data_IF_120110243254
#
_entry.id   IF_120110243254
#
_cell.length_a   1.000
_cell.length_b   1.000
_cell.length_c   1.000
_cell.angle_alpha   90.00
_cell.angle_beta   90.00
_cell.angle_gamma   90.00
#
_symmetry.space_group_name_H-M   'P 1'
#
loop_
_entity.id
_entity.type
_entity.pdbx_description
1 polymer ?
#
# COMPACT_ATOMS: atom_id res chain seq x y z
N UNK A 1 -12.48 14.70 -15.31
CA UNK A 1 -11.97 12.79 -15.70
C UNK A 1 -10.68 12.83 -14.40
N UNK A 2 -10.83 11.59 -14.15
CA UNK A 2 -10.71 10.79 -13.29
C UNK A 2 -8.55 10.77 -13.43
N UNK A 3 -7.68 11.33 -13.65
CA UNK A 3 -6.18 10.80 -13.80
C UNK A 3 -5.93 9.72 -13.02
N UNK A 4 -6.33 8.50 -14.47
CA UNK A 4 -5.37 6.76 -13.88
C UNK A 4 -4.60 6.76 -12.89
N UNK A 5 -4.52 6.02 -12.07
CA UNK A 5 -3.55 6.23 -10.90
C UNK A 5 -2.61 5.06 -11.29
N UNK A 6 -1.33 5.04 -11.81
CA UNK A 6 -0.20 4.08 -12.28
C UNK A 6 0.35 3.83 -10.98
N UNK A 7 0.53 2.50 -11.01
CA UNK A 7 1.51 1.62 -9.76
C UNK A 7 2.52 2.37 -9.57
N UNK A 8 3.61 2.85 -10.23
CA UNK A 8 5.18 3.52 -10.52
C UNK A 8 4.56 4.67 -9.91
N UNK A 9 3.39 5.17 -9.54
CA UNK A 9 3.14 6.91 -9.28
C UNK A 9 3.31 6.63 -7.61
N UNK A 10 2.32 6.05 -7.00
CA UNK A 10 1.87 5.15 -6.27
C UNK A 10 3.30 5.00 -5.32
N UNK A 11 4.24 4.22 -5.63
CA UNK A 11 5.57 3.62 -5.64
C UNK A 11 6.08 5.09 -4.73
N UNK A 12 6.69 5.72 -5.76
CA UNK A 12 7.39 7.02 -5.90
C UNK A 12 6.93 7.69 -5.04
N UNK A 13 5.52 8.30 -4.64
CA UNK A 13 4.89 9.19 -3.86
C UNK A 13 5.33 8.66 -2.76
N UNK A 14 5.00 7.03 -2.19
CA UNK A 14 5.48 6.53 -0.93
C UNK A 14 6.76 6.43 -0.51
N UNK A 15 7.72 7.31 -1.42
CA UNK A 15 9.32 6.96 -1.58
C UNK A 15 9.77 8.17 -1.25
N UNK A 16 9.24 9.42 -1.39
CA UNK A 16 9.22 10.64 -1.93
C UNK A 16 8.59 11.88 -1.32
N UNK A 17 7.11 11.57 -0.45
CA UNK A 17 6.49 12.14 0.28
C UNK A 17 7.02 12.07 1.67
N UNK A 18 6.88 13.44 2.59
CA UNK A 18 7.44 14.17 3.61
C UNK A 18 6.53 13.79 4.74
N UNK A 19 5.59 13.20 4.41
CA UNK A 19 4.40 12.81 5.18
C UNK A 19 3.41 11.67 5.06
N UNK A 20 2.74 10.81 6.24
CA UNK A 20 1.85 10.02 5.83
C UNK A 20 0.48 10.82 5.49
N UNK A 21 0.17 12.34 5.73
CA UNK A 21 -0.97 12.77 5.12
C UNK A 21 -1.13 12.54 3.51
N UNK A 22 0.24 12.96 3.24
CA UNK A 22 0.24 13.37 2.04
C UNK A 22 0.00 11.64 1.20
N UNK A 23 0.44 10.38 1.71
CA UNK A 23 0.33 9.06 1.18
C UNK A 23 -1.64 8.51 1.48
N UNK A 24 -2.04 9.17 2.44
CA UNK A 24 -3.33 8.42 2.69
C UNK A 24 -4.14 8.56 1.25
N UNK A 25 -4.46 9.60 0.96
CA UNK A 25 -5.54 10.40 -0.39
C UNK A 25 -5.11 9.19 -1.61
N UNK A 26 -4.07 8.91 -1.86
CA UNK A 26 -3.36 7.87 -2.87
C UNK A 26 -3.89 6.39 -2.47
N UNK A 27 -3.52 6.16 -0.76
CA UNK A 27 -3.82 4.63 -1.11
C UNK A 27 -5.41 4.30 -0.63
N UNK A 28 -6.13 5.22 -0.37
CA UNK A 28 -7.98 5.34 -0.69
C UNK A 28 -7.79 5.01 -2.17
N UNK A 29 -7.71 5.82 -3.00
CA UNK A 29 -7.74 5.80 -4.70
C UNK A 29 -7.15 4.16 -4.91
N UNK A 30 -6.09 3.70 -4.57
CA UNK A 30 -5.44 2.63 -4.10
C UNK A 30 -6.42 1.23 -3.91
N UNK A 31 -7.16 1.21 -3.09
CA UNK A 31 -8.31 0.51 -2.16
C UNK A 31 -9.32 0.54 -2.94
N UNK A 32 -9.59 1.47 -3.76
CA UNK A 32 -10.95 1.53 -4.83
C UNK A 32 -10.58 1.10 -6.19
N UNK A 33 -9.54 0.78 -6.39
CA UNK A 33 -9.10 0.36 -7.45
C UNK A 33 -9.75 -1.27 -7.97
N UNK A 34 -10.02 -1.18 -9.06
CA UNK A 34 -10.11 -2.69 -10.12
C UNK A 34 -9.02 -3.38 -10.36
N UNK A 35 -7.52 -2.72 -10.44
CA UNK A 35 -6.55 -2.81 -11.17
C UNK A 35 -5.06 -3.43 -9.95
N UNK A 36 -5.21 -4.70 -9.89
CA UNK A 36 -4.44 -5.19 -8.90
C UNK A 36 -3.20 -5.08 -8.84
N UNK A 37 -2.80 -4.74 -9.93
CA UNK A 37 -1.00 -3.97 -9.68
C UNK A 37 -1.59 -2.73 -8.97
N UNK A 38 -2.48 -1.96 -9.15
CA UNK A 38 -2.41 -0.78 -8.11
C UNK A 38 -2.90 -1.22 -6.82
N UNK A 39 -3.87 -1.85 -6.47
CA UNK A 39 -3.27 -2.22 -5.22
C UNK A 39 -1.81 -3.16 -4.72
N UNK A 40 -1.42 -3.69 -5.56
CA UNK A 40 -0.18 -4.13 -5.19
C UNK A 40 0.74 -2.89 -4.77
N UNK A 41 0.77 -1.89 -5.77
CA UNK A 41 1.36 -0.68 -5.12
C UNK A 41 1.14 -0.26 -3.72
N UNK A 42 -0.31 -0.37 -3.66
CA UNK A 42 -0.53 0.47 -2.23
C UNK A 42 -0.02 -0.53 -1.43
N UNK A 43 0.06 -1.69 -1.64
CA UNK A 43 0.66 -2.40 -0.27
C UNK A 43 1.80 -2.09 -0.30
N UNK A 44 2.52 -2.38 -1.21
CA UNK A 44 3.97 -2.04 -0.80
C UNK A 44 4.14 -0.16 -0.61
N UNK A 45 3.77 0.56 -1.01
CA UNK A 45 3.34 1.90 -0.54
C UNK A 45 3.36 1.73 1.55
N UNK A 46 2.44 0.72 1.60
CA UNK A 46 2.46 0.84 3.66
C UNK A 46 3.89 0.57 4.03
N UNK A 47 4.37 -0.95 2.89
CA UNK A 47 5.46 -1.29 3.53
C UNK A 47 7.09 0.34 3.58
N UNK A 48 7.13 0.83 2.39
CA UNK A 48 7.46 2.02 2.19
C UNK A 48 7.57 2.76 3.83
N UNK A 49 5.93 3.51 4.01
CA UNK A 49 5.54 4.19 5.17
C UNK A 49 6.64 3.68 6.04
N UNK A 50 6.19 1.86 6.30
CA UNK A 50 6.70 1.59 7.79
C UNK A 50 8.27 1.80 7.78
N UNK A 51 8.89 1.84 6.41
CA UNK A 51 10.52 1.82 6.61
C UNK A 51 10.80 3.31 7.14
N UNK A 52 9.92 3.99 6.55
CA UNK A 52 10.49 5.55 6.28
C UNK A 52 9.89 6.59 7.46
N UNK A 53 8.70 6.29 8.10
CA UNK A 53 8.23 6.79 8.89
C UNK A 53 7.90 5.76 10.22
N UNK A 54 8.56 4.75 10.15
CA UNK A 54 8.06 3.99 11.33
C UNK A 54 6.47 4.28 12.20
N UNK A 55 6.06 4.19 11.01
CA UNK A 55 4.40 4.47 11.01
C UNK A 55 3.84 4.13 9.78
N UNK A 56 2.88 3.76 9.90
CA UNK A 56 1.98 3.28 8.67
C UNK A 56 0.24 3.63 8.95
N UNK A 57 -0.21 4.13 7.82
CA UNK A 57 -2.20 4.41 7.81
C UNK A 57 -2.83 2.66 8.41
N UNK A 58 -2.74 2.32 9.25
CA UNK A 58 -3.90 1.34 10.44
C UNK A 58 -4.88 0.67 9.41
N UNK A 59 -6.15 1.81 8.72
CA UNK A 59 -7.35 1.57 8.12
C UNK A 59 -6.76 1.56 6.55
N UNK A 60 -5.94 2.11 6.02
CA UNK A 60 -5.33 1.85 4.87
C UNK A 60 -4.77 0.14 4.48
N UNK A 61 -4.13 -0.01 5.48
CA UNK A 61 -3.33 -1.30 5.47
C UNK A 61 -4.72 -2.23 5.16
N UNK A 62 -5.47 -2.34 6.35
CA UNK A 62 -6.81 -3.01 6.45
C UNK A 62 -7.60 -3.16 4.96
N UNK A 63 -7.76 -2.29 4.93
CA UNK A 63 -8.48 -2.19 3.28
C UNK A 63 -8.14 -2.74 2.12
N UNK A 64 -6.39 -2.76 2.23
CA UNK A 64 -5.60 -3.20 0.83
C UNK A 64 -5.62 -4.79 1.25
N UNK A 65 -5.25 -5.27 2.46
CA UNK A 65 -5.18 -6.40 2.44
C UNK A 65 -6.40 -7.23 2.40
N UNK A 66 -7.53 -6.76 2.76
CA UNK A 66 -8.41 -7.70 2.51
C UNK A 66 -9.36 -7.47 0.54
N UNK A 67 -8.79 -6.65 -0.02
CA UNK A 67 -8.63 -6.67 -1.45
C UNK A 67 -8.42 -8.06 -2.34
N UNK A 68 -6.94 -8.28 -1.21
CA UNK A 68 -6.55 -9.72 -1.89
C UNK A 68 -7.50 -11.05 -2.86
N UNK A 69 -8.57 -10.99 -2.18
CA UNK A 69 -9.03 -12.12 -2.45
C UNK A 69 -10.65 -11.66 -3.39
N UNK A 70 -10.19 -10.49 -3.79
CA UNK A 70 -11.13 -9.90 -5.18
C UNK A 70 -10.30 -10.20 -6.12
N UNK A 71 -9.18 -11.12 -6.37
CA UNK A 71 -7.94 -11.07 -7.38
C UNK A 71 -7.68 -12.40 -7.52
N UNK A 72 -8.08 -13.83 -7.83
CA UNK A 72 -7.95 -14.86 -7.64
C UNK A 72 -6.81 -15.08 -8.42
N UNK A 73 -6.65 -14.74 -9.98
CA UNK A 73 -5.92 -14.86 -10.54
C UNK A 73 -4.46 -14.16 -10.04
N UNK A 74 -4.33 -13.48 -9.34
CA UNK A 74 -3.26 -12.44 -8.90
C UNK A 74 -2.98 -12.82 -7.08
N UNK A 75 -4.10 -13.26 -6.64
CA UNK A 75 -3.85 -13.38 -4.98
C UNK A 75 -2.39 -14.00 -4.61
N UNK A 76 -1.68 -14.77 -5.31
CA UNK A 76 -0.36 -15.08 -5.11
C UNK A 76 0.62 -14.19 -4.63
N UNK A 77 0.37 -12.96 -6.18
CA UNK A 77 1.37 -12.25 -6.34
C UNK A 77 1.29 -11.09 -5.16
N UNK A 78 -0.14 -10.45 -4.52
CA UNK A 78 -0.90 -9.88 -3.86
C UNK A 78 -0.37 -10.54 -2.51
N UNK A 79 -0.54 -11.36 -1.58
CA UNK A 79 -0.32 -12.15 -0.74
C UNK A 79 1.53 -11.88 -0.45
N UNK A 80 2.27 -12.55 -1.22
CA UNK A 80 3.52 -12.14 -1.20
C UNK A 80 4.06 -10.68 -0.85
N UNK A 81 3.55 -9.87 -1.72
CA UNK A 81 3.30 -8.15 -1.41
C UNK A 81 2.91 -8.05 -0.01
N UNK A 82 2.07 -8.37 0.34
CA UNK A 82 1.25 -8.68 2.14
C UNK A 82 2.07 -8.90 2.99
N UNK A 83 3.19 -10.26 2.62
CA UNK A 83 4.36 -11.05 3.32
C UNK A 83 5.16 -9.85 3.71
N UNK A 84 6.10 -9.03 2.68
CA UNK A 84 7.36 -8.51 2.21
C UNK A 84 6.84 -7.11 3.15
N UNK A 85 5.67 -6.50 2.86
CA UNK A 85 5.25 -5.13 3.62
C UNK A 85 5.29 -5.72 5.55
N UNK A 86 4.44 -6.60 5.36
CA UNK A 86 4.53 -6.91 6.78
C UNK A 86 5.85 -7.12 7.71
N UNK A 87 6.47 -8.07 7.30
CA UNK A 87 8.54 -7.73 7.09
C UNK A 87 8.59 -6.74 7.41
N UNK A 88 8.63 -5.91 6.64
CA UNK A 88 9.32 -4.57 6.65
C UNK A 88 8.50 -4.00 8.13
N UNK A 89 7.02 -4.17 8.71
CA UNK A 89 6.45 -3.39 9.67
C UNK A 89 7.30 -4.16 11.08
N UNK A 90 7.17 -5.28 10.97
CA UNK A 90 7.84 -6.07 11.85
C UNK A 90 9.11 -5.70 12.14
N UNK A 91 9.90 -5.56 10.68
CA UNK A 91 11.33 -5.44 11.04
C UNK A 91 11.70 -3.47 11.53
N UNK A 92 10.87 -2.87 11.35
CA UNK A 92 11.01 -1.63 11.50
C UNK A 92 10.04 -1.08 12.76
N UNK A 93 9.54 -2.11 13.20
CA UNK A 93 8.73 -1.95 14.38
C UNK A 93 7.69 -0.69 14.26
N UNK A 94 7.56 -0.76 13.25
CA UNK A 94 6.07 0.59 12.46
C UNK A 94 5.28 0.17 13.97
N UNK A 95 5.02 1.82 13.50
CA UNK A 95 2.99 1.62 14.46
C UNK A 95 2.10 2.06 13.80
N UNK A 96 1.01 1.06 13.63
CA UNK A 96 -0.59 1.53 12.84
C UNK A 96 -0.95 2.85 13.86
N UNK A 97 -1.14 4.57 12.85
CA UNK A 97 -1.66 5.24 13.31
C UNK A 97 -3.32 5.35 12.81
#
# INVERSE_FOLDING_TARGET
MTTKLEPLDIVSLAMECESLDDLTPVLEQAAASQDPWVINAGILAIGHAARRFKSFPLAMKQSLWSRVHDFPDHASNLRGTCLTAQDDIDHFKAKGI
#
